data_IF_876006739061
#
_entry.id   IF_876006739061
#
_cell.length_a   1.000
_cell.length_b   1.000
_cell.length_c   1.000
_cell.angle_alpha   90.00
_cell.angle_beta   90.00
_cell.angle_gamma   90.00
#
_symmetry.space_group_name_H-M   'P 1'
#
loop_
_entity.id
_entity.type
_entity.pdbx_description
1 polymer ?
#
# COMPACT_ATOMS: atom_id res chain seq x y z
N UNK A 1 -26.92 7.27 19.76
CA UNK A 1 -26.29 7.99 19.13
C UNK A 1 -24.72 7.93 18.78
N UNK A 2 -24.33 7.52 17.81
CA UNK A 2 -22.83 7.25 18.00
C UNK A 2 -21.91 8.67 18.57
N UNK A 3 -21.16 7.94 19.67
CA UNK A 3 -20.19 8.94 20.63
C UNK A 3 -19.11 9.01 19.40
N UNK A 4 -18.96 9.91 18.95
CA UNK A 4 -17.73 10.32 18.17
C UNK A 4 -16.79 10.91 19.47
N UNK A 5 -15.38 10.52 18.83
CA UNK A 5 -14.79 10.83 20.00
C UNK A 5 -14.23 12.54 19.71
N UNK A 6 -14.02 12.91 20.50
CA UNK A 6 -13.88 15.03 20.55
C UNK A 6 -12.17 14.84 20.50
N UNK A 7 -11.57 15.61 19.75
CA UNK A 7 -10.26 16.04 19.65
C UNK A 7 -9.70 17.78 19.47
N UNK A 8 -9.07 18.32 19.93
CA UNK A 8 -9.00 19.70 19.68
C UNK A 8 -8.37 19.94 18.19
N UNK A 9 -8.97 20.59 17.54
CA UNK A 9 -8.73 20.85 16.16
C UNK A 9 -9.76 20.28 15.30
N UNK A 10 -10.32 19.14 15.92
CA UNK A 10 -11.18 18.50 14.85
C UNK A 10 -12.72 19.09 14.68
N UNK A 11 -12.74 19.54 13.20
CA UNK A 11 -14.25 19.95 12.51
C UNK A 11 -15.02 19.62 11.59
N UNK A 12 -16.16 20.13 11.87
CA UNK A 12 -17.41 18.70 11.17
C UNK A 12 -16.56 18.98 9.62
N UNK A 13 -17.00 17.86 8.58
CA UNK A 13 -16.55 17.96 7.30
C UNK A 13 -17.89 18.89 6.47
N UNK A 14 -16.43 19.77 5.31
CA UNK A 14 -17.93 20.71 4.69
C UNK A 14 -18.51 19.68 3.58
N UNK A 15 -20.07 20.02 3.69
CA UNK A 15 -21.00 19.22 2.36
C UNK A 15 -20.44 18.98 1.35
N UNK A 16 -19.47 19.78 0.88
CA UNK A 16 -18.74 19.89 -0.87
C UNK A 16 -17.53 18.35 -0.61
N UNK A 17 -17.18 18.35 0.77
CA UNK A 17 -16.69 16.99 0.66
C UNK A 17 -16.81 15.54 0.32
N UNK A 18 -18.52 15.77 0.50
CA UNK A 18 -19.20 14.39 0.64
C UNK A 18 -18.66 13.88 -0.52
N UNK A 19 -18.67 12.39 -0.50
CA UNK A 19 -18.01 11.33 -1.12
C UNK A 19 -16.05 11.52 -1.97
N UNK A 20 -15.79 12.36 -1.13
CA UNK A 20 -13.93 11.70 -0.85
C UNK A 20 -13.83 10.63 -0.83
N UNK A 21 -12.79 10.03 -0.50
CA UNK A 21 -12.06 8.91 -0.83
C UNK A 21 -10.70 8.98 -0.61
N UNK A 22 -10.33 8.35 0.77
CA UNK A 22 -8.42 8.34 0.71
C UNK A 22 -8.27 6.79 -0.06
N UNK A 23 -7.97 7.36 -1.12
CA UNK A 23 -7.78 6.78 -2.53
C UNK A 23 -6.62 5.73 -2.36
N UNK A 24 -5.43 6.22 -2.09
CA UNK A 24 -4.00 5.78 -1.94
C UNK A 24 -3.03 6.35 -1.01
N UNK A 25 -2.44 5.39 -0.60
CA UNK A 25 -0.85 6.37 -0.45
C UNK A 25 0.43 5.55 -1.41
N UNK A 26 1.40 6.21 -1.26
CA UNK A 26 2.56 5.86 -2.21
C UNK A 26 4.20 5.68 -1.27
N UNK A 27 4.30 4.22 -1.47
CA UNK A 27 6.12 4.28 -1.01
C UNK A 27 6.52 4.01 -2.12
N UNK A 28 8.31 4.15 -2.41
CA UNK A 28 8.82 4.12 -3.24
C UNK A 28 10.03 2.81 -3.02
N UNK A 29 9.71 2.00 -3.86
CA UNK A 29 10.41 0.63 -3.59
C UNK A 29 12.09 0.48 -4.72
N UNK A 30 12.52 -0.14 -3.68
CA UNK A 30 13.82 -0.61 -4.65
C UNK A 30 14.13 -1.54 -5.88
N UNK A 31 13.55 -2.71 -5.71
CA UNK A 31 13.27 -4.06 -6.47
C UNK A 31 12.09 -4.22 -6.63
N UNK A 32 11.08 -3.87 -7.87
CA UNK A 32 10.15 -4.45 -8.12
C UNK A 32 9.61 -6.07 -7.67
N UNK A 33 10.19 -6.48 -7.96
CA UNK A 33 10.30 -8.21 -8.04
C UNK A 33 10.16 -8.35 -6.70
N UNK A 34 10.59 -8.33 -5.46
CA UNK A 34 11.05 -8.35 -4.02
C UNK A 34 9.79 -7.74 -3.69
N UNK A 35 9.74 -6.39 -3.66
CA UNK A 35 8.53 -5.99 -3.10
C UNK A 35 7.19 -6.07 -3.70
N UNK A 36 6.65 -6.75 -4.93
CA UNK A 36 5.53 -7.27 -5.20
C UNK A 36 5.48 -8.98 -4.51
N UNK A 37 6.58 -9.37 -4.60
CA UNK A 37 6.48 -10.82 -4.05
C UNK A 37 6.08 -11.10 -2.68
N UNK A 38 6.66 -9.92 -1.39
CA UNK A 38 6.39 -9.62 -0.60
C UNK A 38 4.83 -8.99 -0.27
N UNK A 39 4.29 -8.10 -0.88
CA UNK A 39 3.02 -7.80 -0.72
C UNK A 39 1.46 -8.55 -1.58
N UNK A 40 2.09 -9.43 -2.45
CA UNK A 40 1.16 -10.20 -3.02
C UNK A 40 0.91 -11.52 -2.20
N UNK A 41 2.58 -12.16 -1.66
CA UNK A 41 2.54 -13.83 -1.11
C UNK A 41 2.05 -13.58 0.23
N UNK A 42 3.00 -12.64 0.70
CA UNK A 42 3.02 -12.33 2.31
C UNK A 42 2.29 -11.76 2.75
N UNK A 43 2.12 -10.89 2.51
CA UNK A 43 0.58 -9.84 2.89
C UNK A 43 -1.18 -10.23 2.02
N UNK A 44 -0.90 -10.70 0.94
CA UNK A 44 -2.04 -11.32 0.72
C UNK A 44 -2.85 -10.52 -0.50
N UNK A 45 -1.92 -8.89 -0.72
CA UNK A 45 -2.78 -7.98 -1.96
C UNK A 45 -2.43 -8.28 -3.57
N UNK A 46 -3.19 -7.94 -3.95
CA UNK A 46 -3.36 -8.11 -5.44
C UNK A 46 -3.23 -7.24 -6.26
N UNK A 47 -2.68 -7.48 -7.32
CA UNK A 47 -2.07 -6.01 -8.17
C UNK A 47 -3.93 -5.69 -9.37
N UNK A 48 -3.73 -4.43 -8.93
CA UNK A 48 -4.55 -4.40 -9.62
C UNK A 48 -4.48 -3.78 -10.81
N UNK A 49 -3.64 -2.46 -10.94
CA UNK A 49 -2.85 -1.99 -12.35
C UNK A 49 -1.30 -1.79 -11.82
N UNK A 50 -1.07 -2.01 -13.33
CA UNK A 50 0.86 -1.62 -13.54
C UNK A 50 0.39 -0.05 -14.40
N UNK A 51 1.59 1.00 -14.27
CA UNK A 51 1.16 2.04 -15.25
C UNK A 51 2.48 2.29 -15.32
N UNK A 52 3.31 2.54 -16.55
CA UNK A 52 4.94 2.45 -16.86
C UNK A 52 4.90 4.52 -17.30
N UNK A 53 5.59 4.57 -16.73
CA UNK A 53 5.73 6.00 -17.85
C UNK A 53 7.61 6.10 -18.12
N UNK A 54 7.88 5.29 -19.65
CA UNK A 54 9.26 5.21 -20.23
C UNK A 54 10.23 6.77 -20.30
N UNK A 55 9.08 7.74 -20.47
CA UNK A 55 10.10 9.07 -20.80
C UNK A 55 10.46 9.49 -19.27
N UNK A 56 9.82 9.23 -18.43
CA UNK A 56 10.44 9.42 -16.82
C UNK A 56 11.34 8.34 -16.02
N UNK A 57 11.18 6.90 -16.58
CA UNK A 57 12.10 5.60 -16.44
C UNK A 57 10.89 5.07 -14.43
N UNK A 58 9.98 5.06 -14.86
CA UNK A 58 9.34 4.38 -13.69
C UNK A 58 8.43 3.96 -13.93
N UNK A 59 7.48 3.20 -13.03
CA UNK A 59 6.59 2.84 -12.73
C UNK A 59 5.71 2.69 -11.92
N UNK A 60 4.44 2.26 -11.89
CA UNK A 60 3.38 2.54 -10.84
C UNK A 60 2.84 1.21 -10.90
N UNK A 61 2.93 0.37 -9.37
CA UNK A 61 2.46 -0.35 -9.39
C UNK A 61 0.75 -0.39 -8.02
N UNK A 62 -0.34 -0.55 -8.16
CA UNK A 62 -1.73 -0.31 -7.59
C UNK A 62 -1.90 -1.64 -6.84
N UNK A 63 -1.71 -2.42 -5.16
CA UNK A 63 -2.40 -2.98 -4.56
C UNK A 63 -3.44 -2.77 -4.06
N UNK A 64 -4.30 -4.06 -4.18
CA UNK A 64 -5.58 -3.89 -3.08
C UNK A 64 -5.66 -4.84 -2.43
N UNK A 65 -6.75 -4.91 -0.90
CA UNK A 65 -7.02 -6.18 -0.52
C UNK A 65 -8.32 -6.49 -1.73
N UNK A 66 -8.06 -7.53 -2.20
CA UNK A 66 -9.26 -8.20 -2.92
C UNK A 66 -9.70 -9.47 -2.85
N UNK A 67 -10.72 -9.92 -3.13
CA UNK A 67 -10.74 -11.23 -3.51
C UNK A 67 -10.60 -11.72 -4.59
N UNK A 68 -10.47 -12.92 -4.89
CA UNK A 68 -10.80 -13.75 -6.37
C UNK A 68 -11.80 -13.24 -7.31
N UNK A 69 -12.73 -13.27 -6.58
CA UNK A 69 -14.62 -12.76 -7.16
C UNK A 69 -13.92 -11.20 -7.82
N UNK A 70 -13.73 -10.26 -7.09
CA UNK A 70 -13.61 -8.92 -7.37
C UNK A 70 -12.42 -8.73 -8.50
N UNK A 71 -11.13 -9.77 -8.09
CA UNK A 71 -10.50 -9.67 -9.29
C UNK A 71 -10.53 -10.12 -10.48
N UNK A 72 -11.32 -11.15 -10.75
CA UNK A 72 -12.41 -11.76 -12.07
C UNK A 72 -12.97 -10.45 -12.71
N UNK A 73 -13.76 -9.89 -11.92
CA UNK A 73 -14.62 -8.32 -12.45
C UNK A 73 -13.90 -6.99 -12.36
N UNK A 74 -12.22 -7.30 -12.39
CA UNK A 74 -11.81 -5.80 -12.66
C UNK A 74 -12.35 -5.59 -14.44
N UNK A 75 -12.45 -4.25 -14.85
CA UNK A 75 -12.70 -4.09 -16.09
C UNK A 75 -10.91 -4.42 -16.48
N UNK A 76 -11.25 -4.66 -18.04
CA UNK A 76 -10.63 -5.73 -18.98
C UNK A 76 -9.68 -4.25 -19.41
N UNK A 77 -10.51 -3.50 -20.07
CA UNK A 77 -10.02 -2.37 -20.50
C UNK A 77 -9.34 -1.34 -19.96
N UNK A 78 -8.16 -1.23 -19.92
CA UNK A 78 -7.29 -0.02 -19.37
C UNK A 78 -7.07 1.02 -18.86
N UNK A 79 -8.25 1.89 -19.65
CA UNK A 79 -8.94 3.35 -19.10
C UNK A 79 -9.73 3.06 -17.92
N UNK A 80 -10.69 1.85 -18.51
CA UNK A 80 -11.94 1.32 -17.50
C UNK A 80 -11.19 1.25 -15.63
N UNK A 81 -10.37 0.07 -16.02
CA UNK A 81 -9.54 -0.02 -15.22
C UNK A 81 -8.69 0.82 -14.12
N UNK A 82 -8.20 1.61 -14.94
CA UNK A 82 -7.28 2.89 -14.33
C UNK A 82 -8.52 3.76 -13.66
N UNK A 83 -9.79 4.01 -14.11
CA UNK A 83 -10.74 4.89 -13.32
C UNK A 83 -11.26 3.98 -12.00
N UNK A 84 -11.55 2.75 -12.71
CA UNK A 84 -12.47 2.40 -11.33
C UNK A 84 -10.52 2.13 -10.28
N UNK A 85 -9.87 1.96 -10.70
CA UNK A 85 -8.70 1.91 -9.18
C UNK A 85 -8.69 3.17 -8.75
N UNK A 86 -8.67 4.22 -9.43
CA UNK A 86 -8.78 5.63 -9.03
C UNK A 86 -10.36 5.96 -7.70
N UNK A 87 -11.18 5.01 -7.80
CA UNK A 87 -12.59 5.69 -7.49
C UNK A 87 -12.20 4.34 -5.88
N UNK A 88 -11.35 2.87 -5.60
CA UNK A 88 -11.12 2.43 -4.39
C UNK A 88 -10.72 3.44 -3.67
N UNK A 89 -11.16 2.33 -1.85
CA UNK A 89 -10.27 2.77 -0.74
C UNK A 89 -9.31 2.30 -0.51
N UNK A 90 -8.26 2.96 0.16
CA UNK A 90 -7.30 2.34 0.58
C UNK A 90 -6.47 1.13 -0.37
N UNK A 91 -5.99 1.73 -0.75
CA UNK A 91 -4.70 0.71 -2.28
C UNK A 91 -3.47 1.58 -1.78
N UNK A 92 -2.41 0.72 -2.03
CA UNK A 92 -1.16 1.13 -2.13
C UNK A 92 -0.35 1.10 -3.22
N UNK A 93 0.14 2.55 -3.68
CA UNK A 93 0.61 2.42 -4.54
C UNK A 93 2.44 2.28 -4.26
N UNK A 94 2.92 1.59 -5.01
CA UNK A 94 4.75 1.68 -4.94
C UNK A 94 4.86 2.10 -6.17
N UNK A 95 6.04 2.47 -6.10
CA UNK A 95 6.78 3.35 -7.28
C UNK A 95 8.31 2.94 -7.41
N UNK A 96 8.59 2.46 -8.50
CA UNK A 96 9.85 1.76 -8.70
C UNK A 96 10.38 3.01 -9.74
N UNK A 97 11.68 3.30 -9.13
CA UNK A 97 12.19 3.92 -10.60
C UNK A 97 13.26 2.88 -11.24
N UNK A 98 13.30 3.26 -12.63
CA UNK A 98 14.04 2.34 -13.25
C UNK A 98 15.53 2.01 -13.09
N UNK A 99 16.16 0.71 -12.96
CA UNK A 99 17.37 0.53 -12.47
C UNK A 99 18.28 1.15 -10.46
N UNK A 100 17.00 1.05 -10.14
CA UNK A 100 16.73 1.40 -8.62
C UNK A 100 16.96 -0.22 -8.33
N UNK A 101 16.71 -1.22 -8.58
CA UNK A 101 17.53 -2.33 -8.19
C UNK A 101 18.61 -2.71 -8.44
N UNK A 102 19.29 -2.44 -9.16
CA UNK A 102 20.91 -2.64 -9.26
C UNK A 102 21.56 -1.43 -8.31
N UNK A 103 21.33 -0.38 -7.81
CA UNK A 103 22.09 0.45 -7.24
C UNK A 103 22.15 -0.06 -5.82
N UNK A 104 23.28 -0.34 -5.16
CA UNK A 104 23.66 -1.09 -4.04
C UNK A 104 23.89 0.14 -2.52
N UNK A 105 24.18 1.73 -2.95
CA UNK A 105 23.93 2.11 -1.82
C UNK A 105 22.62 2.89 -2.15
N UNK A 106 21.27 2.78 -2.75
CA UNK A 106 20.07 3.26 -2.67
C UNK A 106 19.40 2.25 -1.44
N UNK A 107 18.94 3.33 -0.30
CA UNK A 107 18.26 2.91 0.93
C UNK A 107 16.95 4.25 0.65
N UNK A 108 16.11 3.19 0.82
CA UNK A 108 15.00 4.48 1.24
C UNK A 108 14.99 4.97 3.20
N UNK A 109 14.75 5.67 3.44
CA UNK A 109 14.51 6.32 4.22
C UNK A 109 13.51 5.71 5.47
N UNK A 110 12.89 5.15 5.92
CA UNK A 110 12.49 4.48 7.41
C UNK A 110 11.49 4.94 7.57
N UNK A 111 11.54 6.19 8.25
CA UNK A 111 11.09 7.61 8.50
C UNK A 111 10.87 7.56 10.17
N UNK A 112 11.39 6.63 10.90
CA UNK A 112 11.64 6.50 12.11
C UNK A 112 12.70 6.98 12.67
N UNK A 113 13.48 7.37 12.00
CA UNK A 113 14.80 7.75 12.54
C UNK A 113 14.85 8.94 12.04
N UNK A 114 15.75 10.10 12.91
CA UNK A 114 16.27 11.16 12.56
C UNK A 114 16.70 11.65 10.56
N UNK A 115 16.02 12.66 10.45
CA UNK A 115 14.73 13.45 10.29
C UNK A 115 13.78 12.13 10.79
N UNK A 116 12.52 12.55 11.60
CA UNK A 116 11.52 11.64 11.46
C UNK A 116 10.70 12.23 9.90
N UNK A 117 9.71 11.36 9.82
CA UNK A 117 8.86 11.54 8.50
C UNK A 117 8.40 10.53 8.76
N UNK A 118 7.08 9.77 7.54
CA UNK A 118 6.38 8.63 7.57
C UNK A 118 6.83 8.05 8.25
N UNK A 119 6.03 7.49 9.46
CA UNK A 119 6.39 6.01 10.59
C UNK A 119 6.06 4.81 10.02
N UNK A 120 5.07 4.40 9.46
CA UNK A 120 4.54 2.68 9.09
C UNK A 120 3.20 2.86 8.36
N UNK A 121 3.00 1.72 7.75
CA UNK A 121 1.42 1.40 7.33
C UNK A 121 1.14 0.12 8.01
N UNK A 122 -0.35 -0.08 8.28
CA UNK A 122 -0.52 -1.25 9.35
C UNK A 122 -1.51 -2.32 8.68
N UNK A 123 -1.51 -3.53 8.58
CA UNK A 123 -2.50 -4.38 8.22
C UNK A 123 -3.05 -4.83 9.54
N UNK A 124 -4.41 -5.27 9.67
CA UNK A 124 -5.52 -5.89 10.21
C UNK A 124 -5.00 -7.00 9.96
N UNK A 125 -5.11 -8.07 10.75
CA UNK A 125 -4.91 -9.95 10.94
C UNK A 125 -6.12 -9.94 11.45
N UNK A 126 -6.86 -11.24 11.08
CA UNK A 126 -7.48 -12.20 12.28
C UNK A 126 -7.09 -12.87 13.74
N UNK A 127 -5.81 -13.19 13.54
CA UNK A 127 -4.90 -13.95 14.55
C UNK A 127 -3.41 -13.22 14.00
N UNK A 128 -3.06 -12.68 14.97
CA UNK A 128 -1.81 -11.56 15.20
C UNK A 128 -0.51 -12.88 15.67
N UNK A 129 -0.82 -14.16 16.10
CA UNK A 129 -0.14 -14.91 16.56
C UNK A 129 0.23 -15.94 15.07
N UNK A 130 -0.99 -16.29 14.39
CA UNK A 130 -1.03 -17.19 13.29
C UNK A 130 -0.20 -16.20 12.23
N UNK A 131 -0.34 -15.15 12.50
CA UNK A 131 0.29 -14.09 11.46
C UNK A 131 1.74 -14.50 11.53
N UNK A 132 1.64 -14.14 12.62
CA UNK A 132 3.73 -13.88 12.81
C UNK A 132 4.27 -15.16 12.72
N UNK A 133 3.77 -16.46 13.48
CA UNK A 133 4.33 -17.43 12.72
C UNK A 133 4.35 -17.65 11.36
N UNK A 134 3.10 -17.50 10.67
CA UNK A 134 3.29 -17.45 8.88
C UNK A 134 3.96 -16.45 8.62
N UNK A 135 4.89 -15.33 8.65
CA UNK A 135 5.46 -14.59 8.71
C UNK A 135 7.55 -15.10 8.92
N UNK A 136 7.37 -15.70 9.73
CA UNK A 136 8.56 -16.41 10.14
C UNK A 136 9.22 -17.65 8.84
N UNK A 137 8.00 -17.95 8.81
CA UNK A 137 8.01 -19.29 7.74
C UNK A 137 8.46 -18.86 6.43
N UNK A 138 8.44 -17.58 6.29
CA UNK A 138 8.75 -16.49 4.82
C UNK A 138 9.82 -15.84 4.91
N UNK A 139 10.68 -15.99 6.03
CA UNK A 139 11.34 -15.04 6.57
C UNK A 139 11.70 -13.92 6.87
N UNK A 140 10.54 -13.31 7.23
CA UNK A 140 10.66 -12.18 7.15
C UNK A 140 10.73 -11.65 8.92
N UNK A 141 11.53 -10.62 9.05
CA UNK A 141 12.09 -10.44 10.13
C UNK A 141 10.99 -9.47 11.10
N UNK A 142 10.86 -9.96 12.13
CA UNK A 142 9.78 -9.41 12.93
C UNK A 142 10.44 -8.52 14.34
N UNK A 143 9.76 -7.32 14.56
CA UNK A 143 10.32 -6.60 15.43
C UNK A 143 9.03 -6.86 16.59
N UNK A 144 8.97 -7.96 17.46
CA UNK A 144 7.89 -7.64 18.60
C UNK A 144 8.07 -7.01 19.48
N UNK A 145 7.78 -5.30 19.05
CA UNK A 145 7.78 -3.59 20.57
C UNK A 145 6.08 -3.92 20.35
N UNK A 146 6.37 -4.61 21.80
CA UNK A 146 4.52 -4.75 22.70
C UNK A 146 3.20 -4.54 21.86
N UNK A 147 2.64 -5.05 21.69
CA UNK A 147 1.28 -5.38 22.07
C UNK A 147 0.86 -5.71 23.07
#
# INVERSE_FOLDING_TARGET
>A
MAHSEKADGLQKPDKETEGYVFNHMMLRIKDPKKSLEFYSKVMGMRLVRKIDFPSMKFSLYFLGNLTDEEVNNLPKDTHERTAWTFKQKTMLELTHNWGSENDKNLKHHDGNSEPKGFGHIAFSVPDVYAACKRFEKYGVELSLIHI
#
